data_IF_716495687458
#
_entry.id   IF_716495687458
#
_cell.length_a   1.000
_cell.length_b   1.000
_cell.length_c   1.000
_cell.angle_alpha   90.00
_cell.angle_beta   90.00
_cell.angle_gamma   90.00
#
_symmetry.space_group_name_H-M   'P 1'
#
loop_
_entity.id
_entity.type
_entity.pdbx_description
1 polymer ?
#
# COMPACT_ATOMS: atom_id res chain seq x y z
N UNK A 1 -68.71 15.87 -34.70
CA UNK A 1 -67.14 15.94 -34.85
C UNK A 1 -66.49 17.11 -34.59
N UNK A 2 -66.02 17.50 -33.73
CA UNK A 2 -64.79 17.94 -33.34
C UNK A 2 -63.45 17.75 -32.44
N UNK A 3 -62.57 16.79 -32.90
CA UNK A 3 -61.66 16.40 -31.79
C UNK A 3 -60.68 17.45 -31.25
N UNK A 4 -60.44 16.91 -29.98
CA UNK A 4 -59.35 17.30 -28.76
C UNK A 4 -58.21 16.93 -29.62
N UNK A 5 -57.23 17.84 -29.47
CA UNK A 5 -55.64 17.47 -29.78
C UNK A 5 -55.33 17.91 -28.08
N UNK A 6 -54.73 16.63 -28.06
CA UNK A 6 -54.13 16.32 -26.56
C UNK A 6 -52.97 16.67 -26.72
N UNK A 7 -51.98 17.48 -26.40
CA UNK A 7 -50.58 18.07 -26.89
C UNK A 7 -49.61 17.23 -25.61
N UNK A 8 -48.93 15.95 -25.64
CA UNK A 8 -48.18 15.62 -25.04
C UNK A 8 -46.57 15.80 -25.12
N UNK A 9 -46.82 17.08 -23.93
CA UNK A 9 -45.12 17.29 -23.54
C UNK A 9 -44.04 16.17 -23.34
N UNK A 10 -42.96 16.25 -23.78
CA UNK A 10 -42.03 13.94 -23.60
C UNK A 10 -41.17 15.44 -23.01
N UNK A 11 -41.21 15.08 -21.93
CA UNK A 11 -39.78 15.40 -20.82
C UNK A 11 -38.62 14.64 -20.94
N UNK A 12 -37.80 15.16 -21.41
CA UNK A 12 -36.51 14.33 -21.60
C UNK A 12 -35.64 14.59 -20.35
N UNK A 13 -35.58 13.29 -19.90
CA UNK A 13 -34.40 13.55 -18.37
C UNK A 13 -33.43 13.09 -19.04
N UNK A 14 -32.57 14.29 -18.68
CA UNK A 14 -30.39 14.41 -18.79
C UNK A 14 -30.07 13.17 -17.59
N UNK A 15 -29.96 12.16 -17.84
CA UNK A 15 -29.38 11.14 -16.71
C UNK A 15 -27.58 11.64 -16.89
N UNK A 16 -27.26 12.45 -15.90
CA UNK A 16 -26.48 12.47 -15.59
C UNK A 16 -25.90 11.27 -14.84
N UNK A 17 -24.74 10.51 -15.67
CA UNK A 17 -24.16 9.80 -15.08
C UNK A 17 -23.88 10.35 -13.03
N UNK A 18 -24.47 9.83 -11.90
CA UNK A 18 -23.65 10.13 -10.67
C UNK A 18 -22.63 8.93 -10.77
N UNK A 19 -21.40 9.37 -11.15
CA UNK A 19 -20.22 8.90 -10.25
C UNK A 19 -20.66 8.16 -8.99
N UNK A 20 -20.77 6.57 -9.11
CA UNK A 20 -20.53 5.93 -7.37
C UNK A 20 -19.61 6.74 -7.18
N UNK A 21 -19.67 7.19 -5.39
CA UNK A 21 -18.40 7.22 -4.59
C UNK A 21 -18.22 5.62 -4.71
N UNK A 22 -17.10 5.41 -5.32
CA UNK A 22 -15.88 4.26 -5.07
C UNK A 22 -16.25 3.86 -3.90
N UNK A 23 -16.93 2.94 -3.33
CA UNK A 23 -16.81 2.42 -2.08
C UNK A 23 -15.40 2.66 -1.73
N UNK A 24 -14.97 3.24 -0.40
CA UNK A 24 -13.36 2.97 0.16
C UNK A 24 -12.78 2.01 0.03
N UNK A 25 -12.62 0.99 -0.97
CA UNK A 25 -11.96 0.23 -1.22
C UNK A 25 -10.83 0.04 -0.03
N UNK A 26 -11.01 -1.04 1.05
CA UNK A 26 -10.19 -1.47 2.05
C UNK A 26 -8.94 -1.12 2.11
N UNK A 27 -8.53 0.27 1.79
CA UNK A 27 -7.31 0.77 1.36
C UNK A 27 -6.01 0.02 2.25
N UNK A 28 -5.23 -0.60 2.11
CA UNK A 28 -3.80 -1.14 2.82
C UNK A 28 -2.83 -0.50 2.69
N UNK A 29 -2.44 -0.16 1.72
CA UNK A 29 -1.15 0.53 1.38
C UNK A 29 -1.51 1.87 0.09
N UNK A 30 -1.13 2.74 0.29
CA UNK A 30 -1.00 3.85 -0.43
C UNK A 30 0.70 4.05 -0.96
N UNK A 31 0.69 4.49 -2.52
CA UNK A 31 2.12 4.67 -2.93
C UNK A 31 1.28 6.53 -3.60
N UNK A 32 2.82 7.44 -3.04
CA UNK A 32 2.48 8.58 -3.43
C UNK A 32 4.06 9.32 -3.84
N UNK A 33 3.91 10.53 -4.84
CA UNK A 33 4.79 10.97 -4.91
C UNK A 33 5.21 11.09 -6.54
N UNK A 34 6.40 10.70 -7.04
CA UNK A 34 6.75 10.22 -8.29
C UNK A 34 6.64 8.86 -8.51
N UNK A 35 5.10 8.92 -8.77
CA UNK A 35 4.67 7.82 -9.80
C UNK A 35 3.53 8.23 -11.35
N UNK A 36 3.61 7.54 -11.69
CA UNK A 36 3.14 7.95 -13.26
C UNK A 36 1.65 7.36 -13.26
N UNK A 37 1.44 5.83 -12.81
CA UNK A 37 -0.08 5.49 -12.60
C UNK A 37 -0.65 5.97 -11.31
N UNK A 38 -2.18 6.22 -11.79
CA UNK A 38 -2.99 6.29 -10.42
C UNK A 38 -3.94 6.04 -10.34
N UNK A 39 -4.82 5.44 -9.00
CA UNK A 39 -6.29 4.91 -8.97
C UNK A 39 -6.71 5.53 -7.71
N UNK A 40 -6.64 6.71 -7.57
CA UNK A 40 -7.23 7.55 -6.37
C UNK A 40 -6.93 9.24 -6.43
N UNK A 41 -7.88 10.07 -6.18
CA UNK A 41 -8.11 10.83 -5.96
C UNK A 41 -7.28 12.13 -5.31
N UNK A 42 -6.68 13.12 -5.33
CA UNK A 42 -5.90 13.72 -4.66
C UNK A 42 -6.20 13.89 -3.04
N UNK A 43 -5.18 13.84 -1.95
CA UNK A 43 -5.85 14.20 -0.76
C UNK A 43 -6.71 14.96 -0.26
N UNK A 44 -7.85 14.00 0.80
CA UNK A 44 -8.46 14.96 0.84
C UNK A 44 -8.55 15.20 2.75
N UNK A 45 -8.05 16.47 3.09
CA UNK A 45 -7.98 16.43 4.92
C UNK A 45 -9.22 15.89 6.00
N UNK A 46 -10.15 15.29 5.25
CA UNK A 46 -11.91 14.91 6.11
C UNK A 46 -11.93 13.67 5.84
N UNK A 47 -11.58 13.02 4.77
CA UNK A 47 -11.46 11.82 4.68
C UNK A 47 -9.99 10.89 4.82
N UNK A 48 -8.95 11.50 4.47
CA UNK A 48 -7.82 11.30 4.80
C UNK A 48 -7.44 11.69 6.02
N UNK A 49 -8.05 11.33 7.41
CA UNK A 49 -7.74 11.82 8.66
C UNK A 49 -6.42 11.05 9.31
N UNK A 50 -6.13 10.24 8.83
CA UNK A 50 -4.91 9.11 9.83
C UNK A 50 -3.78 9.65 8.72
N UNK A 51 -3.99 9.98 6.99
CA UNK A 51 -2.73 10.41 6.66
C UNK A 51 -2.33 12.20 6.83
N UNK A 52 -3.74 12.52 7.03
CA UNK A 52 -3.28 13.99 8.07
C UNK A 52 -2.59 13.69 9.17
N UNK A 53 -2.78 12.90 10.52
CA UNK A 53 -2.09 12.65 11.44
C UNK A 53 -0.83 12.42 11.41
N UNK A 54 -0.64 11.84 10.12
CA UNK A 54 0.93 11.64 9.76
C UNK A 54 1.84 12.52 8.86
N UNK A 55 1.11 13.70 8.42
CA UNK A 55 1.01 14.89 8.24
C UNK A 55 1.73 14.80 6.29
N UNK A 56 0.91 14.05 6.24
CA UNK A 56 0.84 13.28 4.24
C UNK A 56 -0.24 14.06 3.72
N UNK A 57 0.06 14.41 2.49
CA UNK A 57 -0.56 14.92 1.28
C UNK A 57 -0.27 14.48 0.44
N UNK A 58 -0.55 14.77 -0.97
CA UNK A 58 -0.45 14.45 -2.18
C UNK A 58 -1.60 14.76 -3.46
N UNK A 59 -0.75 14.93 -4.68
CA UNK A 59 -2.32 15.60 -5.22
C UNK A 59 -2.77 14.18 -6.33
N UNK A 60 -2.03 13.28 -6.08
CA UNK A 60 -2.16 11.82 -6.97
C UNK A 60 -1.35 11.02 -5.81
N UNK A 61 -2.10 9.54 -6.22
CA UNK A 61 -1.87 8.61 -5.26
C UNK A 61 -2.11 7.08 -6.13
N UNK A 62 -1.34 5.94 -5.86
CA UNK A 62 -2.06 4.47 -6.32
C UNK A 62 -1.94 3.66 -4.91
N UNK A 63 -3.41 3.54 -4.72
CA UNK A 63 -3.44 2.72 -3.59
C UNK A 63 -3.63 1.00 -3.39
N UNK A 64 -3.23 0.13 -2.92
CA UNK A 64 -3.24 -1.18 -2.99
C UNK A 64 -4.92 -1.78 -1.87
N UNK A 65 -5.80 -2.45 -2.12
CA UNK A 65 -7.00 -3.33 -1.47
C UNK A 65 -5.54 -4.72 -1.39
N UNK A 66 -6.12 -5.51 -0.68
CA UNK A 66 -5.88 -6.70 -0.01
C UNK A 66 -6.00 -7.33 -1.52
N UNK A 67 -6.77 -7.44 -2.19
CA UNK A 67 -6.72 -8.21 -2.92
C UNK A 67 -5.77 -7.94 -4.25
N UNK A 68 -5.66 -6.89 -4.68
CA UNK A 68 -4.25 -5.95 -5.39
C UNK A 68 -3.21 -6.29 -4.40
N UNK A 69 -3.06 -6.59 -3.51
CA UNK A 69 -1.55 -6.76 -3.38
C UNK A 69 -1.19 -8.38 -3.47
N UNK A 70 -2.67 -9.30 -2.87
CA UNK A 70 -2.25 -11.01 -3.31
C UNK A 70 -2.14 -10.75 -5.10
N UNK A 71 -2.21 -10.60 -5.76
CA UNK A 71 -2.36 -10.56 -7.12
C UNK A 71 -1.22 -10.18 -7.62
N UNK A 72 -0.35 -9.52 -7.12
CA UNK A 72 1.06 -9.43 -7.47
C UNK A 72 2.09 -10.61 -6.94
N UNK A 73 3.26 -11.29 -7.63
CA UNK A 73 3.88 -12.07 -7.50
C UNK A 73 4.17 -12.50 -6.55
N UNK A 74 3.85 -13.54 -5.41
CA UNK A 74 4.27 -13.82 -4.08
C UNK A 74 5.60 -14.14 -3.94
N UNK A 75 6.26 -13.93 -2.77
CA UNK A 75 7.05 -14.83 -2.53
C UNK A 75 6.94 -15.28 -1.23
N UNK A 76 7.83 -16.06 -0.98
CA UNK A 76 8.16 -16.75 0.47
C UNK A 76 9.44 -16.96 1.16
N UNK A 77 9.93 -16.39 2.30
CA UNK A 77 10.96 -16.25 2.40
C UNK A 77 11.31 -16.67 3.79
N UNK A 78 12.78 -17.13 4.27
CA UNK A 78 13.07 -17.54 6.01
C UNK A 78 13.77 -16.29 6.35
N UNK A 79 12.87 -15.76 7.41
CA UNK A 79 13.27 -14.43 8.25
C UNK A 79 13.89 -14.52 9.23
N UNK A 80 15.48 -13.94 10.06
CA UNK A 80 15.58 -14.51 11.57
C UNK A 80 16.74 -13.53 11.84
N UNK A 81 16.25 -13.07 13.24
CA UNK A 81 16.84 -11.31 13.40
C UNK A 81 18.01 -12.47 15.05
N UNK A 82 19.02 -11.58 15.13
CA UNK A 82 19.67 -11.73 16.16
C UNK A 82 19.66 -10.31 17.61
N UNK A 83 18.33 -10.50 17.84
CA UNK A 83 17.80 -9.52 18.42
C UNK A 83 16.93 -10.67 19.89
N UNK A 84 16.91 -9.99 20.95
CA UNK A 84 16.44 -11.35 22.17
C UNK A 84 15.72 -11.53 22.41
N UNK A 85 13.89 -10.84 21.67
CA UNK A 85 12.81 -11.24 21.95
C UNK A 85 12.23 -12.18 20.26
N UNK A 86 13.48 -12.29 19.53
CA UNK A 86 13.00 -12.65 18.17
C UNK A 86 12.72 -14.69 18.22
N UNK A 87 11.95 -15.03 18.10
CA UNK A 87 11.69 -16.39 18.18
C UNK A 87 12.51 -17.77 17.67
N UNK A 88 12.28 -17.42 16.64
CA UNK A 88 13.35 -18.52 15.65
C UNK A 88 12.54 -18.03 14.00
N UNK A 89 14.11 -18.66 13.09
CA UNK A 89 13.46 -18.03 11.93
C UNK A 89 12.24 -18.52 11.56
N UNK A 90 11.32 -17.87 10.73
CA UNK A 90 10.44 -17.22 10.42
C UNK A 90 9.62 -17.26 9.07
N UNK A 91 8.68 -18.42 8.33
CA UNK A 91 8.63 -17.77 7.15
C UNK A 91 7.36 -16.76 6.69
N UNK A 92 7.94 -15.97 5.89
CA UNK A 92 7.24 -14.82 5.47
C UNK A 92 6.48 -14.54 4.08
N UNK A 93 5.90 -14.41 3.96
CA UNK A 93 5.10 -14.29 2.50
C UNK A 93 4.14 -12.70 2.09
N UNK A 94 4.50 -12.52 0.96
CA UNK A 94 4.14 -11.32 0.29
C UNK A 94 4.82 -11.09 -1.07
N UNK A 95 4.28 -10.13 -1.23
CA UNK A 95 4.64 -9.61 -3.18
C UNK A 95 6.43 -8.54 -2.98
N UNK A 96 7.08 -8.87 -3.89
CA UNK A 96 8.33 -8.01 -3.78
C UNK A 96 7.60 -6.25 -3.88
N UNK A 97 8.66 -5.33 -3.40
CA UNK A 97 8.48 -4.18 -2.85
C UNK A 97 8.69 -3.59 -4.44
N UNK A 98 9.56 -4.16 -5.40
CA UNK A 98 9.71 -3.40 -6.48
C UNK A 98 8.66 -3.59 -7.66
N UNK A 99 7.27 -4.62 -6.91
CA UNK A 99 6.23 -4.90 -7.94
C UNK A 99 5.87 -4.08 -7.63
N UNK A 100 5.29 -3.76 -6.46
CA UNK A 100 4.73 -2.68 -6.13
C UNK A 100 4.91 -1.80 -6.21
N UNK A 101 6.49 -0.86 -6.49
CA UNK A 101 6.35 0.07 -6.96
C UNK A 101 6.65 0.26 -8.17
N UNK A 102 6.78 -0.88 -9.24
CA UNK A 102 6.37 -0.67 -10.65
C UNK A 102 4.90 -0.80 -11.26
N UNK A 103 3.84 -1.26 -10.02
CA UNK A 103 2.92 -0.88 -10.54
C UNK A 103 2.20 -0.05 -10.52
N UNK A 104 2.58 0.71 -9.49
CA UNK A 104 2.41 2.71 -9.85
C UNK A 104 2.83 3.15 -10.64
N UNK A 105 3.93 2.81 -11.52
CA UNK A 105 4.70 3.35 -12.35
C UNK A 105 5.71 4.14 -11.49
N UNK A 106 6.47 3.79 -10.77
CA UNK A 106 7.11 4.58 -9.72
C UNK A 106 8.37 5.24 -10.46
N UNK A 107 9.01 6.23 -10.21
CA UNK A 107 10.34 6.95 -11.12
C UNK A 107 10.97 7.60 -10.43
N UNK A 108 11.10 7.76 -9.18
CA UNK A 108 11.60 8.23 -7.84
C UNK A 108 12.95 7.94 -7.61
N UNK A 109 14.31 8.24 -7.06
CA UNK A 109 15.31 7.55 -6.52
C UNK A 109 15.24 7.14 -5.26
N UNK A 110 14.79 7.90 -4.04
CA UNK A 110 14.19 7.55 -2.79
C UNK A 110 12.80 6.66 -3.04
N UNK A 111 12.47 5.67 -1.74
CA UNK A 111 11.77 5.19 -1.65
C UNK A 111 11.06 5.52 0.16
N UNK A 112 10.43 6.07 0.78
CA UNK A 112 10.74 6.26 1.92
C UNK A 112 9.19 5.48 2.70
N UNK A 113 9.14 4.33 3.46
CA UNK A 113 8.15 3.56 4.07
C UNK A 113 7.49 3.71 5.51
N UNK A 114 6.22 4.53 5.47
CA UNK A 114 5.79 4.84 6.95
C UNK A 114 4.68 3.94 7.45
N UNK A 115 5.19 3.61 8.75
CA UNK A 115 4.54 2.70 9.82
C UNK A 115 3.47 3.22 10.44
N UNK A 116 2.64 2.53 10.71
CA UNK A 116 1.17 2.83 11.24
C UNK A 116 1.47 3.44 12.75
N UNK A 117 2.40 3.76 13.38
CA UNK A 117 3.22 4.38 14.92
C UNK A 117 3.67 5.74 14.70
N UNK A 118 4.08 6.03 12.75
CA UNK A 118 5.11 6.88 12.74
C UNK A 118 6.38 6.86 12.26
N UNK A 119 6.71 5.73 12.39
CA UNK A 119 8.40 5.34 12.01
C UNK A 119 8.34 5.34 10.50
N UNK A 120 9.48 6.03 10.11
CA UNK A 120 9.65 6.11 8.69
C UNK A 120 10.88 5.94 8.40
N UNK A 121 11.44 5.05 7.47
CA UNK A 121 12.66 4.33 6.84
C UNK A 121 12.22 5.01 5.31
N UNK A 122 13.61 5.69 4.98
CA UNK A 122 14.35 6.06 3.26
C UNK A 122 15.21 5.08 2.96
N UNK A 123 14.54 4.52 1.80
CA UNK A 123 15.46 3.86 1.47
C UNK A 123 16.17 4.21 -0.18
N UNK A 124 17.47 5.09 -0.26
CA UNK A 124 17.96 4.75 -1.50
C UNK A 124 18.13 3.54 -2.16
N UNK A 125 18.36 4.11 -3.62
CA UNK A 125 18.17 3.20 -4.83
C UNK A 125 19.44 1.30 -4.52
N UNK A 126 20.56 1.92 -3.78
CA UNK A 126 21.41 1.12 -3.34
C UNK A 126 20.76 0.47 -2.27
N UNK A 127 20.17 0.63 -1.26
CA UNK A 127 19.64 0.29 -0.06
C UNK A 127 18.12 -0.85 -0.58
N UNK A 128 17.31 -0.31 -1.76
CA UNK A 128 16.56 -0.88 -2.58
C UNK A 128 16.58 -2.16 -3.46
N UNK A 129 18.31 -1.73 -4.14
CA UNK A 129 18.77 -2.64 -4.99
C UNK A 129 19.82 -4.07 -3.99
N UNK A 130 19.77 -3.97 -2.74
CA UNK A 130 20.86 -4.63 -2.22
C UNK A 130 20.13 -5.86 -1.71
N UNK A 131 18.80 -5.68 -1.44
CA UNK A 131 17.71 -7.20 -0.81
C UNK A 131 16.68 -7.29 -2.04
N UNK A 132 15.80 -8.51 -2.04
CA UNK A 132 15.03 -8.56 -2.79
C UNK A 132 14.27 -8.40 -1.56
N UNK A 133 13.31 -7.63 -0.98
CA UNK A 133 12.92 -6.48 -0.33
C UNK A 133 11.21 -7.24 -0.57
N UNK A 134 10.25 -7.85 0.38
CA UNK A 134 9.05 -7.88 0.64
C UNK A 134 8.32 -7.53 1.24
N UNK A 135 6.86 -7.04 0.87
CA UNK A 135 6.00 -6.10 1.90
C UNK A 135 5.27 -7.41 2.73
N UNK A 136 5.41 -8.17 3.57
CA UNK A 136 5.24 -9.67 4.03
C UNK A 136 3.75 -9.41 4.33
N UNK A 137 2.75 -10.07 4.24
CA UNK A 137 1.40 -9.94 4.28
C UNK A 137 0.83 -11.29 5.14
N UNK A 138 2.07 -12.23 5.51
CA UNK A 138 1.82 -13.24 6.28
C UNK A 138 3.13 -13.52 6.88
N UNK A 139 3.15 -14.68 7.89
CA UNK A 139 3.87 -14.91 8.83
C UNK A 139 3.64 -16.29 9.45
N UNK A 140 4.09 -17.57 8.79
CA UNK A 140 3.72 -19.10 8.88
C UNK A 140 2.21 -19.11 8.43
N UNK A 141 2.30 -18.78 7.36
CA UNK A 141 0.95 -18.88 6.67
C UNK A 141 -0.32 -18.16 7.46
N UNK A 142 -0.30 -17.27 8.28
CA UNK A 142 -1.04 -16.28 9.01
C UNK A 142 -1.21 -15.04 8.55
N UNK A 143 -2.21 -14.69 8.48
CA UNK A 143 -2.44 -12.87 7.97
C UNK A 143 -1.70 -11.95 9.13
N UNK A 144 -0.87 -11.01 9.19
CA UNK A 144 -0.65 -10.33 9.65
C UNK A 144 -1.64 -9.21 10.12
N UNK A 145 -2.03 -8.80 11.52
CA UNK A 145 -3.11 -7.86 11.65
C UNK A 145 -2.48 -6.91 12.50
N UNK A 146 -3.40 -5.88 12.61
CA UNK A 146 -3.56 -4.38 13.51
C UNK A 146 -3.56 -5.07 14.85
N UNK A 147 -2.38 -4.54 15.54
CA UNK A 147 -2.65 -5.07 16.99
C UNK A 147 -1.52 -6.45 16.93
N UNK A 148 -1.05 -6.16 15.83
CA UNK A 148 0.69 -7.02 15.58
C UNK A 148 1.52 -6.44 14.49
N UNK A 149 2.32 -7.01 13.86
CA UNK A 149 3.15 -6.39 13.17
C UNK A 149 2.57 -5.85 11.80
N UNK A 150 0.80 -5.87 11.64
CA UNK A 150 0.37 -5.79 10.13
C UNK A 150 0.17 -4.37 10.11
N UNK A 151 -0.57 -3.72 8.99
CA UNK A 151 -0.70 -4.21 8.04
C UNK A 151 -0.21 -5.41 6.81
N UNK A 152 1.32 -4.47 6.73
CA UNK A 152 2.21 -4.79 6.13
C UNK A 152 3.53 -4.72 6.82
N UNK A 153 4.63 -5.82 6.60
CA UNK A 153 5.73 -5.83 7.40
C UNK A 153 6.85 -5.67 6.19
N UNK A 154 7.88 -5.05 5.79
CA UNK A 154 9.35 -4.95 5.12
C UNK A 154 10.21 -5.60 5.74
N UNK A 155 10.41 -6.96 4.95
CA UNK A 155 11.50 -7.90 5.48
C UNK A 155 12.21 -8.28 3.91
N UNK A 156 13.17 -9.04 4.20
CA UNK A 156 14.13 -9.37 3.35
C UNK A 156 14.24 -11.10 3.77
N UNK A 157 14.86 -11.85 2.78
CA UNK A 157 15.37 -13.34 3.07
C UNK A 157 16.73 -13.29 3.61
N UNK A 158 16.70 -13.85 4.93
CA UNK A 158 17.81 -13.99 5.19
C UNK A 158 18.79 -15.44 5.42
N UNK A 159 17.87 -16.32 4.80
CA UNK A 159 18.08 -17.65 4.91
C UNK A 159 18.12 -18.58 6.02
N UNK A 160 17.52 -17.73 6.85
CA UNK A 160 17.06 -18.64 8.38
C UNK A 160 18.31 -18.14 9.16
N UNK A 161 19.86 -17.72 8.56
CA UNK A 161 20.78 -16.76 9.51
C UNK A 161 20.26 -15.58 10.51
N UNK A 162 20.65 -15.59 11.05
CA UNK A 162 20.14 -14.27 12.30
C UNK A 162 20.96 -12.89 11.06
N UNK A 163 19.97 -12.27 11.03
CA UNK A 163 21.05 -10.64 10.17
C UNK A 163 20.85 -9.73 11.80
N UNK A 164 22.01 -9.19 11.74
CA UNK A 164 22.40 -8.22 12.64
C UNK A 164 21.85 -7.20 12.92
N UNK A 165 21.46 -6.81 13.88
CA UNK A 165 20.58 -6.11 14.37
C UNK A 165 20.80 -4.72 14.04
N UNK A 166 21.75 -3.95 13.13
CA UNK A 166 21.87 -2.97 12.20
C UNK A 166 20.69 -3.38 10.98
N UNK A 167 20.89 -4.11 10.49
CA UNK A 167 20.20 -5.04 9.60
C UNK A 167 18.22 -5.15 9.49
N UNK A 168 18.34 -5.23 10.80
CA UNK A 168 17.03 -5.67 11.50
C UNK A 168 16.28 -4.64 11.78
N UNK A 169 16.76 -2.96 12.30
CA UNK A 169 16.24 -1.70 12.33
C UNK A 169 15.63 -1.64 10.90
N UNK A 170 16.27 -2.42 9.79
CA UNK A 170 15.60 -1.20 8.60
C UNK A 170 14.37 -1.79 7.84
N UNK A 171 13.91 -2.99 9.07
CA UNK A 171 12.86 -3.47 8.68
C UNK A 171 11.42 -3.00 9.23
N UNK A 172 10.36 -2.51 8.72
CA UNK A 172 9.15 -1.99 8.96
C UNK A 172 8.18 -2.28 9.14
N UNK A 173 7.60 -2.73 9.99
CA UNK A 173 6.25 -3.39 10.40
C UNK A 173 5.20 -2.16 10.58
N UNK A 174 4.50 -2.73 10.41
CA UNK A 174 2.71 -2.08 9.60
C UNK A 174 3.03 -0.97 9.00
N UNK A 175 3.36 -1.43 7.84
CA UNK A 175 3.77 -0.15 6.88
C UNK A 175 2.38 -0.23 6.13
N UNK A 176 2.36 1.57 5.66
CA UNK A 176 0.75 1.47 5.33
C UNK A 176 0.97 2.64 4.09
N UNK A 177 1.89 3.41 4.31
CA UNK A 177 2.08 4.91 3.48
C UNK A 177 3.72 4.27 2.74
N UNK A 178 3.97 4.14 1.49
CA UNK A 178 5.03 4.93 0.97
C UNK A 178 5.22 6.18 -0.32
N UNK A 179 6.18 6.67 -0.16
CA UNK A 179 6.47 8.02 -0.48
C UNK A 179 7.55 7.59 -1.13
N UNK A 180 7.57 8.42 -2.84
CA UNK A 180 8.73 7.99 -3.93
C UNK A 180 9.11 9.64 -4.39
N UNK A 181 9.86 9.84 -4.28
CA UNK A 181 10.82 11.12 -4.65
C UNK A 181 11.92 10.94 -5.91
#
# INVERSE_FOLDING_TARGET
MRGLLRSTSVAIALLFPAASPCLAESTVLTVSGAIGKTNREAFDPFFDGFLKFHDKTFDKAYTFDWDALAALPQQTIKVNADTEDWPRTLAMEGPLLRDVLATAEASGKTATLYALDGFGFEMGADKMASHDWILAMKVDGKPLGIGGFGPLWLVYDTGGRKAPEEEERSWVWSVFHIEVE
#
